data_IF_927781650239
#
_entry.id   IF_927781650239
#
_cell.length_a   1.000
_cell.length_b   1.000
_cell.length_c   1.000
_cell.angle_alpha   90.00
_cell.angle_beta   90.00
_cell.angle_gamma   90.00
#
_symmetry.space_group_name_H-M   'P 1'
#
loop_
_entity.id
_entity.type
_entity.pdbx_description
1 polymer ?
#
# COMPACT_ATOMS: atom_id res chain seq x y z
N UNK A 1 -18.17 8.60 23.91
CA UNK A 1 -17.58 9.41 23.26
C UNK A 1 -18.06 9.94 22.44
N UNK A 2 -18.19 11.66 21.85
CA UNK A 2 -18.72 12.23 20.82
C UNK A 2 -17.74 13.07 20.61
N UNK A 3 -17.63 13.67 19.35
CA UNK A 3 -16.61 14.90 18.78
C UNK A 3 -17.56 15.51 17.39
N UNK A 4 -17.45 16.52 17.41
CA UNK A 4 -17.62 17.27 16.42
C UNK A 4 -16.82 17.11 15.34
N UNK A 5 -17.16 16.53 14.02
CA UNK A 5 -15.94 15.99 12.60
C UNK A 5 -17.40 17.07 11.61
N UNK A 6 -16.70 18.40 11.38
CA UNK A 6 -16.92 19.42 10.85
C UNK A 6 -18.63 19.93 11.71
N UNK A 7 -19.85 19.54 10.49
CA UNK A 7 -21.22 19.48 11.09
C UNK A 7 -22.05 18.60 11.34
N UNK A 8 -21.28 17.66 11.78
CA UNK A 8 -21.70 16.21 11.39
C UNK A 8 -21.20 15.75 13.46
N UNK A 9 -22.20 15.44 14.03
CA UNK A 9 -22.04 14.84 15.68
C UNK A 9 -21.32 13.21 14.94
N UNK A 10 -20.25 12.94 15.57
CA UNK A 10 -19.88 11.34 15.26
C UNK A 10 -19.47 10.72 17.09
N UNK A 11 -19.60 9.92 16.65
CA UNK A 11 -19.71 8.92 18.09
C UNK A 11 -18.55 8.28 17.63
N UNK A 12 -17.41 8.02 19.03
CA UNK A 12 -15.78 7.57 19.05
C UNK A 12 -16.39 6.06 19.36
N UNK A 13 -16.09 5.36 18.87
CA UNK A 13 -15.56 3.59 19.15
C UNK A 13 -14.31 3.78 18.99
N UNK A 14 -13.93 3.39 20.58
CA UNK A 14 -12.70 3.17 20.88
C UNK A 14 -11.94 1.64 21.52
N UNK A 15 -12.64 0.85 21.86
CA UNK A 15 -12.69 -0.40 21.94
C UNK A 15 -12.68 -1.75 21.15
N UNK A 16 -11.77 -2.02 20.98
CA UNK A 16 -12.21 -3.74 20.03
C UNK A 16 -13.10 -4.40 19.73
N UNK A 17 -13.84 -4.68 21.36
CA UNK A 17 -14.85 -5.20 21.23
C UNK A 17 -16.47 -4.46 20.66
N UNK A 18 -16.45 -2.90 21.08
CA UNK A 18 -16.73 -2.20 20.28
C UNK A 18 -17.01 -2.49 18.70
N UNK A 19 -16.06 -2.11 18.40
CA UNK A 19 -15.21 -2.11 16.63
C UNK A 19 -15.59 -3.57 15.95
N UNK A 20 -15.65 -4.97 16.93
CA UNK A 20 -15.91 -5.91 16.32
C UNK A 20 -17.39 -6.08 16.42
N UNK A 21 -18.30 -5.26 17.56
CA UNK A 21 -19.54 -5.18 17.01
C UNK A 21 -20.20 -4.54 16.14
N UNK A 22 -19.43 -3.58 15.37
CA UNK A 22 -19.72 -2.55 14.64
C UNK A 22 -19.32 -3.22 13.16
N UNK A 23 -18.17 -3.41 12.76
CA UNK A 23 -17.42 -4.15 11.83
C UNK A 23 -17.71 -5.46 11.45
N UNK A 24 -18.40 -5.84 12.15
CA UNK A 24 -18.67 -7.71 11.64
C UNK A 24 -20.68 -7.87 12.36
N UNK A 25 -20.42 -7.93 13.20
CA UNK A 25 -22.18 -8.25 13.64
C UNK A 25 -23.03 -7.47 12.67
N UNK A 26 -22.49 -6.01 12.94
CA UNK A 26 -23.75 -5.26 12.69
C UNK A 26 -23.61 -4.15 11.21
N UNK A 27 -22.29 -4.69 10.10
CA UNK A 27 -21.55 -4.23 9.49
C UNK A 27 -23.06 -3.44 8.52
N UNK A 28 -23.68 -4.64 8.06
CA UNK A 28 -24.90 -4.05 7.45
C UNK A 28 -25.61 -2.83 7.45
N UNK A 29 -26.07 -2.60 8.67
CA UNK A 29 -26.48 -1.13 9.17
C UNK A 29 -25.85 -0.27 9.12
N UNK A 30 -24.58 -0.10 9.10
CA UNK A 30 -23.86 1.18 8.97
C UNK A 30 -22.46 0.61 7.84
N UNK A 31 -23.15 -0.14 6.81
CA UNK A 31 -22.59 -0.20 5.15
C UNK A 31 -22.98 1.03 4.54
N UNK A 32 -23.76 1.66 5.12
CA UNK A 32 -24.75 2.99 4.20
C UNK A 32 -23.66 3.95 3.82
N UNK A 33 -23.25 4.18 3.18
CA UNK A 33 -22.28 5.28 2.19
C UNK A 33 -23.39 6.59 1.83
N UNK A 34 -22.93 7.46 2.39
CA UNK A 34 -24.01 8.69 1.63
C UNK A 34 -23.21 8.84 0.01
N UNK A 35 -24.25 9.25 -0.67
CA UNK A 35 -23.61 9.56 -2.20
C UNK A 35 -22.30 11.06 -1.98
N UNK A 36 -21.55 10.89 -2.06
CA UNK A 36 -20.27 12.12 -2.21
C UNK A 36 -20.42 12.31 -3.99
N UNK A 37 -20.52 13.79 -4.21
CA UNK A 37 -20.30 13.84 -5.46
C UNK A 37 -18.57 13.68 -5.94
N UNK A 38 -17.67 13.90 -5.16
CA UNK A 38 -16.19 13.34 -5.33
C UNK A 38 -16.07 12.25 -5.94
N UNK A 39 -17.11 11.01 -5.37
CA UNK A 39 -16.75 9.89 -5.35
C UNK A 39 -17.03 9.31 -7.11
N UNK A 40 -18.60 9.84 -7.01
CA UNK A 40 -19.17 9.85 -8.50
C UNK A 40 -18.10 10.48 -10.03
N UNK A 41 -17.43 11.14 -9.16
CA UNK A 41 -16.54 12.38 -10.42
C UNK A 41 -14.97 11.00 -10.50
N UNK A 42 -14.60 10.86 -9.18
CA UNK A 42 -13.39 9.82 -9.03
C UNK A 42 -13.73 8.39 -9.69
N UNK A 43 -14.89 7.36 -9.25
CA UNK A 43 -15.20 6.50 -9.79
C UNK A 43 -15.51 6.61 -11.63
N UNK A 44 -15.63 7.16 -12.06
CA UNK A 44 -16.44 7.30 -13.93
C UNK A 44 -17.65 7.69 -13.40
N UNK A 45 -18.73 7.52 -12.55
CA UNK A 45 -20.01 7.46 -12.03
C UNK A 45 -20.00 6.09 -11.22
N UNK A 46 -21.03 5.71 -10.87
CA UNK A 46 -21.01 4.89 -9.60
C UNK A 46 -20.39 3.58 -9.84
N UNK A 47 -19.46 3.17 -10.78
CA UNK A 47 -18.86 1.94 -11.26
C UNK A 47 -17.62 1.57 -10.78
N UNK A 48 -17.20 2.39 -9.69
CA UNK A 48 -16.01 1.98 -8.35
C UNK A 48 -16.33 0.90 -7.95
N UNK A 49 -15.25 0.18 -6.77
CA UNK A 49 -15.24 -0.69 -6.18
C UNK A 49 -15.67 -0.21 -4.80
N UNK A 50 -14.56 0.94 -5.09
CA UNK A 50 -14.40 2.27 -3.74
C UNK A 50 -15.45 3.08 -3.11
N UNK A 51 -16.16 3.17 -1.92
CA UNK A 51 -16.84 4.04 -1.84
C UNK A 51 -18.53 3.40 -1.81
N UNK A 52 -18.54 2.39 -3.07
CA UNK A 52 -20.16 2.16 -3.20
C UNK A 52 -20.35 0.85 -2.42
N UNK A 53 -21.98 0.71 -2.84
CA UNK A 53 -22.66 -0.32 -2.84
C UNK A 53 -23.43 -0.71 -3.18
N UNK A 54 -24.23 -2.50 -2.63
CA UNK A 54 -24.92 -2.56 -3.45
C UNK A 54 -24.78 -3.95 -4.31
N UNK A 55 -25.64 -4.13 -5.28
CA UNK A 55 -25.51 -6.25 -5.77
C UNK A 55 -24.49 -5.83 -6.80
N UNK A 56 -24.26 -4.64 -7.19
CA UNK A 56 -22.67 -4.51 -8.22
C UNK A 56 -21.64 -4.38 -7.34
N UNK A 57 -21.44 -3.51 -6.11
CA UNK A 57 -20.16 -3.59 -5.46
C UNK A 57 -19.59 -5.10 -5.16
N UNK A 58 -20.81 -5.68 -4.58
CA UNK A 58 -20.79 -7.32 -4.50
C UNK A 58 -20.14 -8.00 -5.66
N UNK A 59 -20.48 -7.69 -6.71
CA UNK A 59 -19.93 -8.82 -7.79
C UNK A 59 -18.96 -8.21 -8.26
N UNK A 60 -18.15 -7.04 -8.11
CA UNK A 60 -17.31 -6.35 -8.53
C UNK A 60 -16.08 -6.58 -7.23
N UNK A 61 -16.63 -6.67 -6.04
CA UNK A 61 -15.58 -7.15 -4.89
C UNK A 61 -15.17 -8.21 -4.70
N UNK A 62 -16.33 -9.75 -5.34
CA UNK A 62 -16.09 -10.89 -5.64
C UNK A 62 -15.06 -11.15 -6.88
N UNK A 63 -15.17 -10.63 -7.80
CA UNK A 63 -14.14 -10.65 -8.90
C UNK A 63 -12.97 -10.28 -8.17
N UNK A 64 -12.66 -8.55 -7.45
CA UNK A 64 -11.38 -8.66 -7.54
C UNK A 64 -10.35 -9.51 -6.15
N UNK A 65 -11.48 -9.86 -5.54
CA UNK A 65 -10.70 -10.62 -4.30
C UNK A 65 -10.46 -12.23 -5.07
N UNK A 66 -11.47 -12.87 -6.12
CA UNK A 66 -11.19 -14.41 -6.61
C UNK A 66 -10.12 -14.24 -7.73
N UNK A 67 -9.84 -13.21 -8.69
CA UNK A 67 -8.97 -12.74 -9.92
C UNK A 67 -7.92 -12.14 -9.52
N UNK A 68 -8.11 -11.22 -8.56
CA UNK A 68 -7.05 -10.41 -8.46
C UNK A 68 -5.94 -10.63 -7.23
N UNK A 69 -7.06 -10.57 -6.35
CA UNK A 69 -6.06 -10.70 -4.63
C UNK A 69 -6.21 -12.17 -3.84
N UNK A 70 -6.37 -13.70 -4.81
CA UNK A 70 -6.35 -14.41 -4.31
C UNK A 70 -4.60 -14.87 -4.08
N UNK A 71 -4.85 -15.83 -3.24
CA UNK A 71 -3.73 -15.76 -2.40
C UNK A 71 -2.38 -16.62 -3.72
N UNK A 72 -2.94 -17.38 -4.54
CA UNK A 72 -2.50 -18.25 -5.75
C UNK A 72 -1.69 -16.86 -6.64
N UNK A 73 -2.49 -16.06 -7.04
CA UNK A 73 -2.40 -15.48 -8.19
C UNK A 73 -0.96 -14.15 -7.02
N UNK A 74 -1.48 -14.09 -5.81
CA UNK A 74 -0.44 -13.11 -5.21
C UNK A 74 0.91 -13.37 -4.88
N UNK A 75 0.87 -14.66 -5.01
CA UNK A 75 1.90 -15.48 -4.92
C UNK A 75 2.96 -15.78 -6.55
N UNK A 76 1.91 -15.99 -7.39
CA UNK A 76 2.76 -16.00 -8.59
C UNK A 76 3.53 -14.57 -8.75
N UNK A 77 3.50 -13.83 -8.31
CA UNK A 77 3.94 -12.26 -8.41
C UNK A 77 5.52 -12.00 -7.45
N UNK A 78 5.38 -13.32 -6.73
CA UNK A 78 6.44 -13.09 -5.62
C UNK A 78 7.84 -13.15 -6.64
N UNK A 79 7.86 -13.34 -7.56
CA UNK A 79 9.21 -13.05 -8.38
C UNK A 79 9.58 -11.51 -8.79
N UNK A 80 8.44 -11.24 -9.39
CA UNK A 80 8.61 -9.50 -10.11
C UNK A 80 8.34 -8.76 -8.59
N UNK A 81 8.07 -9.36 -7.43
CA UNK A 81 7.86 -8.28 -6.76
C UNK A 81 9.32 -7.67 -5.69
N UNK A 82 10.33 -9.57 -5.77
CA UNK A 82 11.95 -9.25 -5.19
C UNK A 82 12.31 -8.67 -6.52
N UNK A 83 12.31 -8.61 -7.64
CA UNK A 83 13.09 -8.03 -8.50
C UNK A 83 13.24 -6.57 -8.67
N UNK A 84 11.72 -5.96 -8.59
CA UNK A 84 11.23 -4.46 -8.04
C UNK A 84 12.26 -3.94 -6.91
N UNK A 85 12.11 -4.63 -6.01
CA UNK A 85 12.77 -4.52 -4.78
C UNK A 85 14.05 -4.58 -4.93
N UNK A 86 14.76 -5.44 -5.84
CA UNK A 86 16.27 -5.73 -5.85
C UNK A 86 16.65 -4.34 -6.85
N UNK A 87 16.12 -3.71 -7.55
CA UNK A 87 16.48 -2.80 -8.15
C UNK A 87 16.41 -1.28 -7.43
N UNK A 88 15.61 -1.68 -6.48
CA UNK A 88 15.72 -0.31 -5.75
C UNK A 88 16.89 -0.05 -4.84
N UNK A 89 16.75 -1.38 -4.29
CA UNK A 89 18.40 -1.97 -3.14
C UNK A 89 19.63 -1.57 -3.96
N UNK A 90 19.52 -1.74 -5.18
CA UNK A 90 20.92 -1.89 -6.03
C UNK A 90 21.52 -0.36 -6.52
N UNK A 91 20.09 0.17 -6.79
CA UNK A 91 19.82 1.68 -6.60
C UNK A 91 20.45 2.48 -5.59
N UNK A 92 20.34 2.38 -4.61
CA UNK A 92 21.11 3.13 -2.65
C UNK A 92 21.53 2.67 -2.95
N UNK A 93 22.34 0.96 -3.29
CA UNK A 93 23.64 0.64 -3.25
C UNK A 93 24.80 1.64 -3.86
N UNK A 94 24.32 2.26 -5.11
CA UNK A 94 25.22 2.73 -5.77
C UNK A 94 24.99 4.20 -5.30
N UNK A 95 24.06 4.82 -5.01
CA UNK A 95 24.40 6.26 -4.24
C UNK A 95 24.91 6.02 -2.99
N UNK A 96 25.12 4.66 -2.27
CA UNK A 96 25.66 4.90 -1.01
C UNK A 96 27.08 5.28 -1.38
N UNK A 97 27.60 4.09 -2.70
CA UNK A 97 29.15 4.11 -2.78
C UNK A 97 29.65 5.59 -3.32
N UNK A 98 29.00 6.42 -4.44
CA UNK A 98 28.87 7.46 -4.91
C UNK A 98 28.75 9.11 -3.35
N UNK A 99 28.29 8.63 -2.59
CA UNK A 99 27.94 9.50 -1.45
C UNK A 99 26.70 10.63 -1.24
N UNK A 100 25.77 9.97 -1.97
CA UNK A 100 24.91 10.27 -2.92
C UNK A 100 23.76 10.64 -2.00
N UNK A 101 23.00 11.66 -1.64
CA UNK A 101 21.84 11.62 -0.54
C UNK A 101 20.57 10.78 -1.69
N UNK A 102 19.83 10.13 -1.05
CA UNK A 102 18.59 9.59 -1.59
C UNK A 102 17.34 9.69 -0.79
N UNK A 103 16.54 10.17 -1.83
CA UNK A 103 14.73 10.62 -1.50
C UNK A 103 14.51 9.16 -1.66
N UNK A 104 14.22 8.36 0.14
CA UNK A 104 13.90 7.18 0.12
C UNK A 104 12.26 6.94 -0.46
N UNK A 105 11.64 8.43 0.58
CA UNK A 105 9.96 8.81 -0.06
C UNK A 105 9.63 8.16 -1.80
N UNK A 106 11.04 8.94 -2.64
CA UNK A 106 10.27 9.01 -3.86
C UNK A 106 10.85 7.38 -4.44
N UNK A 107 11.67 6.88 -3.66
CA UNK A 107 12.15 5.33 -4.39
C UNK A 107 10.85 4.67 -3.70
N UNK A 108 10.36 4.69 -2.86
CA UNK A 108 9.71 3.59 -2.26
C UNK A 108 8.09 4.10 -2.35
N UNK A 109 7.64 5.11 -2.86
CA UNK A 109 6.86 5.63 -3.97
C UNK A 109 6.60 5.13 -5.34
N UNK A 110 8.06 4.87 -6.42
CA UNK A 110 8.32 4.61 -7.17
C UNK A 110 8.22 2.98 -7.25
N UNK A 111 8.98 2.32 -6.28
CA UNK A 111 8.59 0.93 -5.82
C UNK A 111 7.24 -0.02 -6.28
N UNK A 112 6.07 1.04 -5.54
CA UNK A 112 4.98 0.32 -5.18
C UNK A 112 4.03 0.76 -6.52
N UNK A 113 4.43 1.90 -6.62
CA UNK A 113 3.80 2.23 -8.50
C UNK A 113 4.27 1.33 -9.18
N UNK A 114 4.91 1.01 -9.57
CA UNK A 114 5.66 0.15 -10.43
C UNK A 114 4.92 -1.86 -10.30
N UNK A 115 5.35 -1.64 -9.15
CA UNK A 115 4.49 -3.14 -8.64
C UNK A 115 3.01 -3.02 -8.52
N UNK A 116 2.32 -1.80 -8.62
CA UNK A 116 0.91 -2.23 -8.57
C UNK A 116 0.54 -1.73 -10.39
N UNK A 117 1.50 -1.35 -11.04
CA UNK A 117 1.26 -1.41 -12.79
C UNK A 117 1.41 -2.81 -13.45
N UNK A 118 2.45 -3.43 -13.02
CA UNK A 118 3.00 -4.68 -13.04
C UNK A 118 1.97 -6.23 -12.39
N UNK A 119 1.10 -5.24 -11.22
CA UNK A 119 0.46 -6.53 -11.30
C UNK A 119 -1.00 -6.44 -11.59
N UNK A 120 -1.74 -5.47 -12.22
CA UNK A 120 -2.48 -5.11 -12.70
C UNK A 120 -2.57 -5.39 -14.26
N UNK A 121 -1.64 -4.33 -15.13
CA UNK A 121 -1.72 -4.50 -16.19
C UNK A 121 -0.64 -5.63 -16.94
N UNK A 122 0.11 -5.91 -16.08
CA UNK A 122 1.12 -7.03 -16.76
C UNK A 122 2.42 -6.25 -17.57
N UNK A 123 2.54 -4.89 -17.29
CA UNK A 123 3.41 -3.78 -17.74
C UNK A 123 3.97 -2.63 -16.28
N UNK A 124 4.78 -1.82 -16.84
CA UNK A 124 5.69 -0.87 -16.57
C UNK A 124 4.32 0.16 -16.65
N UNK A 125 4.16 1.45 -15.76
CA UNK A 125 3.74 2.40 -15.35
C UNK A 125 3.82 3.28 -17.17
N UNK A 126 4.55 2.93 -17.79
CA UNK A 126 4.83 3.99 -18.85
C UNK A 126 4.30 3.39 -20.61
N UNK A 127 3.46 1.88 -19.88
CA UNK A 127 2.60 1.81 -20.92
C UNK A 127 1.14 2.60 -20.84
N UNK A 128 0.19 3.25 -21.39
CA UNK A 128 -0.69 3.31 -21.13
C UNK A 128 -1.71 2.74 -22.19
N UNK A 129 -2.70 2.22 -21.89
CA UNK A 129 -4.28 2.31 -22.27
C UNK A 129 -4.90 1.15 -22.21
N UNK A 130 -6.16 1.62 -20.91
CA UNK A 130 -7.35 1.07 -21.28
C UNK A 130 -8.25 1.50 -21.66
N UNK A 131 -9.19 0.84 -22.59
CA UNK A 131 -10.24 1.53 -23.61
C UNK A 131 -11.70 1.77 -22.60
N UNK A 132 -11.91 0.80 -21.76
CA UNK A 132 -13.30 0.44 -21.66
C UNK A 132 -13.35 1.31 -19.72
N UNK A 133 -14.59 2.40 -19.85
CA UNK A 133 -15.03 3.07 -18.49
C UNK A 133 -15.03 2.38 -17.75
N UNK A 134 -15.87 1.19 -17.78
CA UNK A 134 -15.83 0.59 -16.18
C UNK A 134 -15.04 -0.78 -15.89
N UNK A 135 -14.32 -0.94 -16.99
CA UNK A 135 -12.60 -1.22 -16.02
C UNK A 135 -11.73 -0.70 -15.83
N UNK A 136 -11.63 0.92 -16.17
CA UNK A 136 -10.87 1.93 -15.88
C UNK A 136 -11.17 2.37 -14.83
N UNK A 137 -12.39 2.39 -14.52
CA UNK A 137 -12.93 2.86 -13.41
C UNK A 137 -12.27 1.97 -11.72
N UNK A 138 -12.51 0.53 -11.98
CA UNK A 138 -11.84 -0.35 -10.89
C UNK A 138 -10.51 -0.43 -11.00
N UNK A 139 -9.32 -0.59 -12.04
CA UNK A 139 -8.32 -0.27 -12.27
C UNK A 139 -7.53 1.38 -11.58
N UNK A 140 -7.81 2.40 -11.89
CA UNK A 140 -7.48 3.64 -11.34
C UNK A 140 -8.45 3.37 -9.73
N UNK A 141 -9.54 3.43 -9.15
CA UNK A 141 -9.34 2.59 -8.09
C UNK A 141 -8.74 2.04 -7.18
N UNK A 142 -8.19 0.73 -7.89
CA UNK A 142 -6.83 -0.22 -7.59
C UNK A 142 -5.60 0.35 -7.33
N UNK A 143 -5.48 1.18 -7.97
CA UNK A 143 -4.41 1.82 -8.30
C UNK A 143 -4.19 2.55 -6.85
N UNK A 144 -5.11 3.66 -7.16
CA UNK A 144 -5.06 4.99 -5.93
C UNK A 144 -4.70 4.19 -4.28
N UNK A 145 -5.54 3.46 -4.24
CA UNK A 145 -6.00 2.55 -2.70
C UNK A 145 -4.79 2.28 -2.84
N UNK A 146 -4.58 1.38 -3.66
CA UNK A 146 -2.76 0.57 -3.11
C UNK A 146 -1.83 1.39 -3.24
N UNK A 147 -1.08 2.34 -4.20
CA UNK A 147 -0.24 2.62 -3.62
C UNK A 147 -0.56 3.60 -2.59
N UNK A 148 -1.20 4.25 -2.10
CA UNK A 148 -1.01 5.26 -1.25
C UNK A 148 -0.84 4.79 0.06
N UNK A 149 -1.96 3.58 0.37
CA UNK A 149 -1.92 2.95 1.70
C UNK A 149 -0.78 2.04 1.88
N UNK A 150 -0.24 1.56 0.89
CA UNK A 150 0.95 1.14 0.89
C UNK A 150 2.49 1.60 1.43
N UNK A 151 2.25 2.93 0.48
CA UNK A 151 3.77 3.90 0.56
C UNK A 151 3.28 4.34 1.65
N UNK A 152 2.51 4.92 2.59
CA UNK A 152 2.20 5.26 3.82
C UNK A 152 2.75 4.28 4.96
N UNK A 153 2.09 2.80 4.79
CA UNK A 153 2.61 1.84 5.33
C UNK A 153 4.17 1.77 5.77
N UNK A 154 4.73 1.57 4.57
CA UNK A 154 6.08 1.13 4.53
C UNK A 154 7.56 2.43 4.80
N UNK A 155 6.54 3.74 4.18
CA UNK A 155 7.44 4.82 5.10
C UNK A 155 7.32 4.76 6.61
N UNK A 156 6.44 4.45 6.96
CA UNK A 156 5.98 4.42 8.41
C UNK A 156 6.97 3.48 9.34
N UNK A 157 6.79 2.17 8.65
CA UNK A 157 7.74 0.62 8.81
C UNK A 157 9.43 1.56 8.69
N UNK A 158 9.58 1.68 7.86
CA UNK A 158 11.23 2.25 7.87
C UNK A 158 11.68 3.73 8.23
N UNK A 159 10.66 4.75 9.29
CA UNK A 159 11.04 5.70 9.96
C UNK A 159 10.59 4.74 11.21
N UNK A 160 9.90 3.83 11.98
CA UNK A 160 10.06 2.97 12.73
C UNK A 160 11.43 2.48 13.32
N UNK A 161 11.89 1.52 12.01
CA UNK A 161 13.03 1.17 11.88
C UNK A 161 14.35 1.76 12.08
N UNK A 162 13.92 2.93 11.88
CA UNK A 162 15.61 4.00 11.91
C UNK A 162 15.43 4.50 13.26
N UNK A 163 14.50 4.37 13.85
CA UNK A 163 14.12 5.39 15.24
C UNK A 163 14.58 4.18 16.31
N UNK A 164 14.62 2.74 16.22
CA UNK A 164 14.76 1.94 16.63
C UNK A 164 15.92 0.46 16.38
N UNK A 165 17.33 1.44 16.16
CA UNK A 165 18.26 0.33 15.64
C UNK A 165 18.30 -1.29 16.18
N UNK A 166 18.45 -1.84 17.72
CA UNK A 166 18.80 -2.71 18.12
C UNK A 166 17.22 -3.53 18.06
N UNK A 167 16.00 -3.41 17.68
CA UNK A 167 14.43 -4.06 17.10
C UNK A 167 14.61 -3.95 15.97
N UNK A 168 15.49 -3.00 15.55
CA UNK A 168 15.80 -3.16 13.62
C UNK A 168 16.72 -4.76 13.54
N UNK A 169 18.01 -4.51 13.83
CA UNK A 169 18.78 -5.64 14.12
C UNK A 169 18.53 -7.22 14.44
N UNK A 170 17.21 -7.10 15.16
CA UNK A 170 17.10 -8.51 15.93
C UNK A 170 16.22 -8.66 14.58
N UNK A 171 15.09 -7.96 13.73
CA UNK A 171 14.01 -8.58 13.06
C UNK A 171 14.79 -8.52 11.77
N UNK A 172 15.52 -8.11 11.49
CA UNK A 172 16.78 -8.09 9.82
C UNK A 172 17.27 -9.89 10.28
N UNK A 173 17.97 -10.08 11.57
CA UNK A 173 18.73 -11.24 11.62
C UNK A 173 17.84 -12.97 11.52
N UNK A 174 16.48 -12.10 11.66
CA UNK A 174 15.26 -13.43 12.09
C UNK A 174 15.17 -14.05 10.50
N UNK A 175 14.91 -12.38 9.64
CA UNK A 175 14.44 -12.65 8.54
C UNK A 175 15.75 -13.49 7.96
N UNK A 176 15.83 -14.72 7.14
CA UNK A 176 16.30 -15.71 6.71
C UNK A 176 16.95 -15.08 5.25
N UNK A 177 17.81 -14.18 5.43
CA UNK A 177 19.09 -14.36 4.07
C UNK A 177 19.48 -12.70 4.15
N UNK A 178 19.61 -11.74 5.15
CA UNK A 178 20.17 -10.33 5.09
C UNK A 178 22.03 -10.07 5.29
N UNK A 179 22.23 -10.84 5.63
CA UNK A 179 23.92 -11.21 5.46
C UNK A 179 24.07 -9.38 4.92
N UNK A 180 23.79 -9.61 3.55
CA UNK A 180 24.08 -8.18 2.73
C UNK A 180 23.70 -6.79 3.22
N UNK A 181 22.70 -7.28 3.93
CA UNK A 181 22.11 -6.08 4.76
C UNK A 181 22.00 -5.24 5.75
N UNK A 182 22.86 -6.20 7.11
CA UNK A 182 23.45 -6.18 7.95
C UNK A 182 24.89 -5.53 7.68
N UNK A 183 25.75 -6.24 6.55
CA UNK A 183 26.60 -5.29 6.07
C UNK A 183 26.96 -4.20 5.63
N UNK A 184 25.47 -3.60 5.22
CA UNK A 184 25.58 -3.01 4.32
C UNK A 184 25.04 -1.86 5.35
N UNK A 185 24.63 -2.06 6.90
CA UNK A 185 24.25 -1.15 7.81
C UNK A 185 26.00 -0.97 8.46
N UNK A 186 26.36 -2.04 8.91
CA UNK A 186 27.48 -2.13 9.77
C UNK A 186 28.60 -0.88 8.75
N UNK A 187 28.72 -1.22 7.75
CA UNK A 187 29.06 -0.21 6.68
C UNK A 187 28.62 0.85 7.13
N UNK A 188 27.69 1.38 6.97
CA UNK A 188 27.00 2.81 7.19
C UNK A 188 27.45 3.06 8.17
N UNK A 189 27.27 2.90 9.38
CA UNK A 189 27.74 2.44 10.88
C UNK A 189 29.19 3.23 11.11
N UNK A 190 30.14 2.76 9.97
CA UNK A 190 31.54 3.13 10.37
C UNK A 190 32.18 4.15 9.58
N UNK A 191 30.99 4.75 8.50
CA UNK A 191 31.76 5.60 7.47
C UNK A 191 31.20 7.42 7.94
N UNK A 192 29.91 7.18 8.21
CA UNK A 192 28.94 7.90 7.84
C UNK A 192 28.77 9.24 9.50
N UNK A 193 28.55 8.21 10.47
CA UNK A 193 28.88 8.84 11.74
C UNK A 193 30.31 8.17 12.56
N UNK A 194 31.22 9.33 12.38
CA UNK A 194 32.24 9.66 13.02
C UNK A 194 31.33 9.75 14.67
N UNK A 195 31.98 9.35 15.86
CA UNK A 195 31.77 10.10 17.01
C UNK A 195 31.20 11.39 17.49
#
# INVERSE_FOLDING_TARGET
MSLGMGSVPARVVSSPEAAQLFLKTHDSVFAARPQMEAVTHMSYGNNGISLTNGTYWRHVRKFVVQELLAPAKVNSFRGMRRDEVGLVVEEIKKAAVACEEVNVSDKVGGLIENMTFRFLLGRSKDDKLIDRPSIKSIMIDIITEAIDTSFSSIEWILTELMRHPIKRNEKVSRGANLRALLDLIEWWRRRICPN
#
